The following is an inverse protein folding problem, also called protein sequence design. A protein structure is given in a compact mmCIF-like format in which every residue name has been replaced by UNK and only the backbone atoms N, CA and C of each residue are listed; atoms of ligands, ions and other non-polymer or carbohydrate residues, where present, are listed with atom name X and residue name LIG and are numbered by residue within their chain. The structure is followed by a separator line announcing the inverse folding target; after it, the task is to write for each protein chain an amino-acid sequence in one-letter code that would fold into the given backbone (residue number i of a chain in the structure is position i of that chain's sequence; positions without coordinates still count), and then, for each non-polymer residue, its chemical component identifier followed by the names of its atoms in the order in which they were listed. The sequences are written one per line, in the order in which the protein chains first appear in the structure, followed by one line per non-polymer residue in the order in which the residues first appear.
data_IF_697855315530
#
_entry.id   IF_697855315530
#
_cell.length_a   1.000
_cell.length_b   1.000
_cell.length_c   1.000
_cell.angle_alpha   90.00
_cell.angle_beta   90.00
_cell.angle_gamma   90.00
#
_symmetry.space_group_name_H-M   'P 1'
#
loop_
_entity.id
_entity.type
_entity.pdbx_description
1 polymer ?
#
# COMPACT_ATOMS: atom_id res chain seq x y z
N UNK A 1 -4.72 -13.16 -11.10
CA UNK A 1 -5.72 -14.13 -10.35
C UNK A 1 -5.07 -14.66 -8.82
N UNK A 2 -3.69 -15.20 -8.86
CA UNK A 2 -3.27 -15.42 -7.61
C UNK A 2 -2.88 -14.37 -6.15
N UNK A 3 -2.27 -13.80 -6.82
CA UNK A 3 -1.69 -12.88 -5.72
C UNK A 3 -3.65 -12.06 -5.51
N UNK A 4 -3.95 -11.35 -6.08
CA UNK A 4 -5.22 -10.97 -6.14
C UNK A 4 -6.38 -11.69 -4.83
N UNK A 5 -6.14 -12.96 -5.00
CA UNK A 5 -6.77 -13.99 -4.15
C UNK A 5 -5.97 -13.90 -2.73
N UNK A 6 -4.75 -13.64 -2.72
CA UNK A 6 -3.94 -13.38 -1.29
C UNK A 6 -4.34 -12.23 -0.65
N UNK A 7 -4.68 -11.46 -1.17
CA UNK A 7 -4.88 -10.06 -1.16
C UNK A 7 -6.66 -10.33 -0.25
N UNK A 8 -7.61 -10.64 -0.93
CA UNK A 8 -8.76 -10.38 -0.58
C UNK A 8 -9.09 -11.40 0.59
N UNK A 9 -8.04 -12.47 0.52
CA UNK A 9 -8.00 -13.49 1.57
C UNK A 9 -7.42 -12.85 3.12
N UNK A 10 -6.71 -12.38 2.49
CA UNK A 10 -6.19 -10.74 3.90
C UNK A 10 -7.04 -9.74 4.04
N UNK A 11 -7.60 -9.19 3.40
CA UNK A 11 -8.81 -8.74 4.03
C UNK A 11 -9.38 -8.78 4.85
N UNK A 12 -9.89 -9.91 4.53
CA UNK A 12 -10.92 -10.47 4.70
C UNK A 12 -10.55 -11.43 6.59
N UNK A 13 -9.33 -11.55 6.06
CA UNK A 13 -8.73 -11.80 8.11
C UNK A 13 -8.47 -10.19 9.14
N UNK A 14 -8.09 -9.66 7.70
CA UNK A 14 -8.04 -8.37 9.11
C UNK A 14 -9.35 -7.54 9.12
N UNK A 15 -10.33 -7.85 8.63
CA UNK A 15 -12.02 -7.45 8.96
C UNK A 15 -12.56 -8.23 10.43
N UNK A 16 -12.14 -9.36 10.01
CA UNK A 16 -12.34 -10.48 10.95
C UNK A 16 -11.05 -9.96 12.22
N UNK A 17 -10.44 -9.58 12.81
CA UNK A 17 -9.35 -9.76 13.56
C UNK A 17 -9.61 -7.44 14.08
N UNK A 18 -10.48 -6.74 13.19
CA UNK A 18 -10.95 -5.53 13.66
C UNK A 18 -9.22 -4.70 13.76
N UNK A 19 -8.45 -5.16 12.53
CA UNK A 19 -7.36 -4.75 12.11
C UNK A 19 -7.62 -3.54 11.36
N UNK A 20 -7.12 -2.38 11.30
CA UNK A 20 -7.54 -1.55 10.34
C UNK A 20 -6.04 -1.41 8.70
N UNK A 21 -7.04 -1.53 7.86
CA UNK A 21 -6.36 -1.73 6.86
C UNK A 21 -5.81 -0.74 6.44
N UNK A 22 -4.51 0.24 6.20
CA UNK A 22 -3.63 1.67 6.00
C UNK A 22 -4.28 1.41 4.63
N UNK A 23 -4.27 0.71 3.64
CA UNK A 23 -3.86 0.93 2.31
C UNK A 23 -3.67 -0.46 1.71
N UNK A 24 -3.57 -0.48 0.29
CA UNK A 24 -2.93 -1.27 -0.88
C UNK A 24 -2.15 -0.87 -1.37
N UNK A 25 -0.37 -1.81 -1.67
CA UNK A 25 0.59 -1.30 -2.82
C UNK A 25 0.40 -2.57 -3.89
N UNK A 26 0.87 -2.05 -4.70
CA UNK A 26 1.10 -2.48 -6.14
C UNK A 26 2.52 -2.83 -6.09
N UNK A 27 3.39 -4.17 -5.72
CA UNK A 27 4.47 -4.33 -6.25
C UNK A 27 4.33 -4.75 -7.48
N UNK A 28 5.73 -4.45 -8.15
CA UNK A 28 6.41 -5.76 -9.47
C UNK A 28 5.19 -5.06 -10.69
N UNK A 29 4.27 -3.69 -10.57
CA UNK A 29 3.35 -3.45 -11.02
C UNK A 29 4.24 -3.37 -12.70
N UNK A 30 4.91 -2.59 -13.57
CA UNK A 30 5.27 -2.44 -14.24
C UNK A 30 6.93 -2.43 -14.20
N UNK A 31 7.48 -3.35 -15.47
CA UNK A 31 9.04 -2.82 -15.62
C UNK A 31 9.22 -1.34 -16.91
N UNK A 32 9.76 -0.49 -16.59
CA UNK A 32 11.09 0.18 -17.25
C UNK A 32 11.77 -0.14 -18.07
N UNK A 33 11.58 -0.52 -19.85
CA UNK A 33 12.44 -0.33 -20.51
C UNK A 33 13.46 0.21 -21.28
N UNK A 34 15.07 0.04 -20.81
CA UNK A 34 15.69 0.56 -20.59
C UNK A 34 16.52 1.48 -22.51
N UNK A 35 15.88 0.44 -23.05
CA UNK A 35 16.17 0.89 -24.08
C UNK A 35 15.04 1.54 -25.00
N UNK A 36 13.92 1.42 -24.51
CA UNK A 36 12.98 2.32 -25.02
C UNK A 36 11.97 3.39 -24.16
N UNK A 37 12.48 3.15 -22.98
CA UNK A 37 12.06 3.84 -21.73
C UNK A 37 9.57 4.14 -21.43
N UNK A 38 9.58 2.92 -22.64
CA UNK A 38 8.21 2.42 -22.14
C UNK A 38 8.15 1.58 -20.86
N UNK A 39 6.92 1.62 -20.37
CA UNK A 39 6.24 0.78 -19.56
C UNK A 39 5.52 -0.20 -19.88
N UNK A 40 6.20 -1.32 -19.27
CA UNK A 40 5.71 -2.99 -19.86
C UNK A 40 5.00 -3.42 -18.51
N UNK A 41 3.79 -3.59 -19.08
CA UNK A 41 3.16 -4.84 -17.72
C UNK A 41 3.22 -5.95 -17.18
N UNK A 42 4.21 -7.08 -16.80
CA UNK A 42 4.46 -8.09 -17.51
C UNK A 42 3.18 -8.72 -17.02
N UNK A 43 2.79 -8.32 -15.71
CA UNK A 43 2.11 -8.97 -14.87
C UNK A 43 0.36 -9.01 -14.95
N UNK A 44 0.04 -7.66 -15.63
CA UNK A 44 -1.06 -7.19 -16.03
C UNK A 44 -0.77 -5.52 -15.62
N UNK A 45 -2.17 -5.24 -15.64
CA UNK A 45 -2.20 -3.72 -14.84
C UNK A 45 -3.27 -3.89 -13.65
N UNK A 46 -3.00 -3.02 -12.92
CA UNK A 46 -4.14 -2.15 -11.93
C UNK A 46 -4.66 -3.78 -10.91
N UNK A 47 -4.53 -4.57 -11.14
CA UNK A 47 -4.54 -5.39 -9.99
C UNK A 47 -4.80 -4.71 -8.64
N UNK A 48 -4.14 -3.54 -7.71
CA UNK A 48 -4.21 -3.93 -6.79
C UNK A 48 -5.55 -2.27 -6.50
N UNK A 49 -5.39 -1.55 -7.71
CA UNK A 49 -6.33 -0.27 -7.88
C UNK A 49 -7.79 -1.48 -8.19
N UNK A 50 -8.55 -2.00 -9.00
CA UNK A 50 -9.02 -3.09 -8.90
C UNK A 50 -9.71 -3.42 -7.54
N UNK A 51 -8.32 -4.32 -6.21
CA UNK A 51 -9.01 -4.19 -5.51
C UNK A 51 -9.40 -3.41 -4.49
N UNK A 52 -8.73 -1.79 -4.39
CA UNK A 52 -9.25 -1.06 -4.02
C UNK A 52 -10.05 -0.52 -4.03
N UNK A 53 -11.08 -0.29 -5.44
CA UNK A 53 -12.30 -0.45 -6.01
C UNK A 53 -13.11 -1.13 -4.83
N UNK A 54 -13.04 -2.36 -5.37
CA UNK A 54 -13.74 -3.33 -4.99
C UNK A 54 -14.45 -3.47 -2.97
N UNK A 55 -13.29 -2.82 -2.74
CA UNK A 55 -12.88 -3.37 -1.09
C UNK A 55 -13.10 -1.75 -0.17
N UNK A 56 -13.20 -0.73 -0.91
CA UNK A 56 -13.25 0.38 -0.80
C UNK A 56 -11.83 0.67 -0.02
N UNK A 57 -10.61 0.35 0.07
CA UNK A 57 -9.89 0.23 0.65
C UNK A 57 -8.65 1.28 -0.09
N UNK A 58 -7.67 2.16 0.84
CA UNK A 58 -7.07 3.14 0.35
C UNK A 58 -5.74 2.65 -0.77
N UNK A 59 -5.37 3.48 -2.40
CA UNK A 59 -4.93 2.68 -2.99
C UNK A 59 -3.33 3.54 -2.57
N UNK A 60 -2.40 3.17 -1.60
CA UNK A 60 -1.37 3.87 -1.79
C UNK A 60 0.26 4.34 -2.25
N UNK A 61 0.09 3.25 -3.39
CA UNK A 61 1.03 3.21 -4.74
C UNK A 61 1.31 2.17 -5.45
N UNK A 62 1.85 2.04 -6.40
CA UNK A 62 2.14 0.98 -7.24
C UNK A 62 4.27 1.17 -7.56
N UNK A 63 4.78 0.00 -6.71
CA UNK A 63 6.31 0.29 -7.08
C UNK A 63 6.30 -0.55 -8.45
N UNK A 64 7.56 0.09 -9.46
CA UNK A 64 8.15 -1.23 -10.20
C UNK A 64 9.11 -2.01 -10.37
N UNK A 65 9.23 -2.98 -11.12
CA UNK A 65 10.09 -4.18 -11.13
C UNK A 65 11.13 -3.39 -11.36
N UNK A 66 12.09 -3.55 -10.94
CA UNK A 66 13.49 -2.61 -10.86
C UNK A 66 14.37 -3.92 -10.47
N UNK A 67 15.96 -4.67 -10.97
CA UNK A 67 16.45 -5.08 -10.56
C UNK A 67 17.57 -4.13 -9.33
N UNK A 68 17.59 -3.20 -9.18
CA UNK A 68 18.34 -2.09 -8.26
C UNK A 68 17.33 -2.39 -6.82
N UNK A 69 16.37 -2.68 -6.32
CA UNK A 69 15.84 -3.04 -5.67
C UNK A 69 16.09 -4.37 -4.96
N UNK A 70 16.20 -5.26 -5.65
CA UNK A 70 16.68 -6.21 -5.20
C UNK A 70 18.49 -6.10 -4.65
N UNK A 71 18.87 -5.66 -5.67
CA UNK A 71 20.27 -6.02 -5.04
C UNK A 71 20.83 -4.96 -4.41
N UNK A 72 19.95 -4.15 -4.02
CA UNK A 72 20.20 -2.86 -2.76
C UNK A 72 19.77 -3.97 -1.44
N UNK A 73 18.63 -5.30 -1.72
CA UNK A 73 17.93 -5.70 -0.32
C UNK A 73 19.53 -6.53 -0.05
N UNK A 74 20.20 -7.10 -0.81
CA UNK A 74 21.01 -8.53 -0.79
C UNK A 74 22.32 -7.74 -0.33
N UNK A 75 22.52 -6.03 -0.36
CA UNK A 75 23.40 -5.06 0.56
C UNK A 75 23.31 -4.49 1.36
N UNK A 76 22.56 -4.82 1.84
CA UNK A 76 21.48 -3.61 2.49
C UNK A 76 21.58 -2.32 2.25
N UNK A 77 21.09 -1.48 1.20
CA UNK A 77 21.53 -0.74 0.58
C UNK A 77 20.03 -0.57 0.00
N UNK A 78 19.04 0.13 0.30
CA UNK A 78 17.68 0.23 -0.17
C UNK A 78 18.27 1.13 -1.53
N UNK A 79 16.79 0.84 -2.41
CA UNK A 79 17.03 1.94 -4.01
C UNK A 79 17.00 3.20 -3.51
N UNK A 80 16.47 3.50 -2.68
CA UNK A 80 16.60 5.21 -2.22
C UNK A 80 17.71 6.03 -2.10
N UNK A 81 18.79 4.91 -1.48
CA UNK A 81 20.22 5.16 -1.15
C UNK A 81 20.89 5.18 -2.37
N UNK A 82 20.78 4.04 -2.86
CA UNK A 82 21.71 3.72 -4.13
C UNK A 82 21.35 4.77 -5.61
N UNK A 83 20.24 4.72 -5.39
CA UNK A 83 19.79 5.58 -7.16
C UNK A 83 18.67 6.56 -6.40
N UNK A 84 18.63 7.60 -5.68
CA UNK A 84 17.61 8.43 -4.88
C UNK A 84 16.63 8.91 -6.26
N UNK A 85 16.93 9.14 -7.49
CA UNK A 85 16.59 9.69 -8.43
C UNK A 85 15.55 8.75 -9.50
N UNK A 86 15.94 7.29 -9.14
CA UNK A 86 15.05 6.41 -9.59
C UNK A 86 13.90 6.37 -9.85
N UNK A 87 12.78 5.87 -11.10
CA UNK A 87 11.46 6.20 -10.80
C UNK A 87 10.95 5.06 -9.43
N UNK A 88 11.76 4.06 -9.08
CA UNK A 88 11.19 3.33 -7.80
C UNK A 88 11.69 4.09 -6.88
N UNK A 89 12.77 4.64 -6.58
CA UNK A 89 12.87 5.27 -5.87
C UNK A 89 11.40 6.50 -5.45
N UNK A 90 11.38 7.28 -6.50
CA UNK A 90 9.94 7.89 -6.17
C UNK A 90 8.75 7.52 -5.74
N UNK A 91 8.47 6.26 -6.55
CA UNK A 91 7.26 5.34 -6.06
C UNK A 91 7.39 4.42 -5.00
N UNK A 92 8.73 4.59 -3.91
CA UNK A 92 8.65 4.48 -2.97
C UNK A 92 8.09 5.52 -2.17
N UNK A 93 8.80 6.90 -2.44
CA UNK A 93 8.53 8.18 -1.55
C UNK A 93 7.06 8.03 -1.50
N UNK A 94 6.19 8.43 -2.85
CA UNK A 94 4.80 8.54 -3.12
C UNK A 94 4.07 7.69 -2.12
N UNK A 95 4.36 6.27 -1.90
CA UNK A 95 4.02 5.58 -0.99
C UNK A 95 4.02 5.66 -0.06
N UNK A 96 4.83 5.71 0.59
CA UNK A 96 5.25 6.89 1.63
C UNK A 96 4.41 7.65 2.18
N UNK A 97 4.32 8.67 1.45
CA UNK A 97 3.50 9.74 1.94
C UNK A 97 1.87 9.49 1.85
N UNK A 98 1.70 8.89 1.04
CA UNK A 98 0.41 8.31 1.45
C UNK A 98 0.02 7.06 2.52
N UNK A 99 0.80 6.78 2.75
CA UNK A 99 0.70 5.48 4.16
C UNK A 99 0.54 6.45 5.26
N UNK A 100 1.47 7.55 5.22
CA UNK A 100 1.57 8.32 6.08
C UNK A 100 0.21 9.33 6.28
N UNK A 101 -0.48 9.77 5.03
CA UNK A 101 -1.34 10.41 4.93
C UNK A 101 -2.41 9.44 5.75
N UNK A 102 -2.69 8.39 5.12
CA UNK A 102 -3.58 7.13 5.54
C UNK A 102 -3.76 7.04 7.61
N UNK A 103 -2.62 6.92 7.67
CA UNK A 103 -2.10 6.86 9.24
C UNK A 103 -2.70 7.94 9.97
N UNK A 104 -2.40 9.45 9.34
CA UNK A 104 -3.47 10.20 9.97
C UNK A 104 -4.50 10.49 10.26
N UNK A 105 -5.25 10.02 8.79
CA UNK A 105 -6.65 10.03 8.96
C UNK A 105 -7.07 8.79 9.72
N UNK A 106 -7.10 7.59 9.96
CA UNK A 106 -7.17 6.75 10.66
C UNK A 106 -6.89 7.14 12.05
N UNK A 107 -6.01 7.24 12.42
CA UNK A 107 -5.58 7.52 13.97
C UNK A 107 -6.51 8.73 14.15
N UNK A 108 -7.07 9.85 13.53
CA UNK A 108 -7.91 10.57 13.66
C UNK A 108 -9.73 9.63 14.08
N UNK A 109 -10.15 9.08 13.24
CA UNK A 109 -11.08 8.46 13.19
C UNK A 109 -11.20 7.52 14.67
N UNK A 110 -9.79 6.90 14.51
CA UNK A 110 -10.16 5.88 16.09
C UNK A 110 -10.27 7.20 17.23
N UNK A 111 -9.66 8.12 17.24
CA UNK A 111 -9.63 8.78 18.73
C UNK A 111 -11.58 9.42 18.43
N UNK A 112 -11.78 9.90 17.02
CA UNK A 112 -12.91 10.26 17.12
C UNK A 112 -14.47 8.86 18.16
N UNK A 113 -13.76 8.43 17.52
CA UNK A 113 -14.77 6.88 18.06
C UNK A 113 -14.20 6.18 19.51
N UNK A 114 -12.88 6.45 19.78
CA UNK A 114 -12.90 6.67 21.66
C UNK A 114 -13.30 7.49 22.37
N UNK A 115 -13.86 8.71 21.63
CA UNK A 115 -14.30 9.78 22.52
C UNK A 115 -15.93 9.51 22.36
N UNK A 116 -16.41 9.35 21.67
CA UNK A 116 -18.01 8.71 21.30
C UNK A 116 -18.32 7.71 22.46
N UNK A 117 -17.60 6.83 22.30
CA UNK A 117 -17.64 5.66 22.98
C UNK A 117 -17.39 5.99 24.83
N UNK A 118 -16.90 6.86 24.91
CA UNK A 118 -16.97 7.51 26.30
C UNK A 118 -17.61 8.04 26.81
N UNK A 119 -18.10 8.52 26.00
CA UNK A 119 -19.28 9.82 26.01
C UNK A 119 -20.87 9.49 26.32
N UNK A 120 -20.97 8.19 25.85
CA UNK A 120 -22.36 7.33 25.98
C UNK A 120 -22.50 7.01 27.52
N UNK A 121 -23.87 7.57 27.98
CA UNK A 121 -24.25 7.12 29.40
C UNK A 121 -24.57 5.84 29.77
N UNK A 122 -24.38 5.71 31.14
CA UNK A 122 -24.33 4.08 31.42
C UNK A 122 -25.92 3.61 31.51
N UNK A 123 -26.18 2.53 30.98
CA UNK A 123 -27.54 2.44 30.64
C UNK A 123 -28.37 2.41 32.27
N UNK A 124 -29.46 3.15 31.82
CA UNK A 124 -30.55 3.78 33.32
C UNK A 124 -31.04 2.21 33.46
N UNK A 125 -31.13 1.23 34.38
CA UNK A 125 -31.33 0.34 34.98
C UNK A 125 -32.77 0.76 35.94
#
# INVERSE_FOLDING_TARGET
DVASNVAVKAIGMFNKLNVPIIGVVENMSYFICPNCNEKHYIFGEGGAKKISEKFSIPFVGEVPLNSGIMAGSDTGKPIMLTNPNSPSAEAFRKSAKNVAAQCSILAAKLRDEMQAEAAEPAPTS
#
